data_IF_219902051756
#
_entry.id   IF_219902051756
#
_cell.length_a   1.000
_cell.length_b   1.000
_cell.length_c   1.000
_cell.angle_alpha   90.00
_cell.angle_beta   90.00
_cell.angle_gamma   90.00
#
_symmetry.space_group_name_H-M   'P 1'
#
loop_
_entity.id
_entity.type
_entity.pdbx_description
1 polymer ?
#
# COMPACT_ATOMS: atom_id res chain seq x y z
N UNK A 1 -4.98 -26.63 -9.58
CA UNK A 1 -4.47 -25.52 -10.97
C UNK A 1 -5.86 -24.57 -10.49
N UNK A 2 -6.47 -23.88 -9.26
CA UNK A 2 -7.52 -22.79 -10.29
C UNK A 2 -7.14 -21.91 -10.72
N UNK A 3 -8.35 -21.99 -12.07
CA UNK A 3 -7.95 -21.11 -12.90
C UNK A 3 -8.46 -19.25 -12.25
N UNK A 4 -7.22 -18.79 -13.18
CA UNK A 4 -7.60 -17.39 -12.92
C UNK A 4 -8.57 -16.56 -13.19
N UNK A 5 -9.08 -15.93 -12.19
CA UNK A 5 -10.19 -15.53 -12.46
C UNK A 5 -9.83 -14.01 -12.61
N UNK A 6 -10.31 -13.39 -14.12
CA UNK A 6 -9.93 -12.40 -14.38
C UNK A 6 -11.08 -11.34 -13.83
N UNK A 7 -10.14 -10.27 -12.57
CA UNK A 7 -10.79 -9.21 -12.32
C UNK A 7 -10.87 -7.94 -12.10
N UNK A 8 -9.43 -7.32 -13.44
CA UNK A 8 -8.85 -6.39 -13.52
C UNK A 8 -9.24 -7.11 -15.40
N UNK A 9 -9.82 -5.88 -16.12
CA UNK A 9 -10.15 -5.93 -17.62
C UNK A 9 -8.44 -5.29 -18.12
N UNK A 10 -8.75 -6.38 -19.40
CA UNK A 10 -7.78 -5.39 -20.33
C UNK A 10 -7.06 -4.10 -20.12
N UNK A 11 -7.60 -3.22 -20.68
CA UNK A 11 -7.63 -2.05 -20.33
C UNK A 11 -7.06 -1.09 -18.91
N UNK A 12 -7.59 -2.02 -18.19
CA UNK A 12 -6.88 -1.61 -16.21
C UNK A 12 -5.86 -2.20 -16.40
N UNK A 13 -5.39 -3.61 -16.64
CA UNK A 13 -4.01 -4.35 -16.87
C UNK A 13 -3.07 -3.35 -18.00
N UNK A 14 -3.75 -2.60 -19.00
CA UNK A 14 -2.61 -1.92 -19.57
C UNK A 14 -2.29 0.00 -19.32
N UNK A 15 -3.47 0.15 -18.32
CA UNK A 15 -3.35 1.25 -17.64
C UNK A 15 -2.22 0.92 -16.36
N UNK A 16 -2.40 0.00 -15.42
CA UNK A 16 -0.98 -0.61 -14.81
C UNK A 16 0.22 -0.08 -15.43
N UNK A 17 0.21 -1.16 -16.81
CA UNK A 17 1.48 -1.15 -17.18
C UNK A 17 2.18 0.77 -17.80
N UNK A 18 1.23 1.12 -18.26
CA UNK A 18 1.54 2.23 -18.76
C UNK A 18 1.44 3.54 -17.80
N UNK A 19 0.53 3.62 -16.81
CA UNK A 19 0.78 4.82 -15.59
C UNK A 19 1.12 4.41 -14.14
N UNK A 20 1.75 3.09 -14.12
CA UNK A 20 2.14 2.58 -12.79
C UNK A 20 1.02 2.62 -11.51
N UNK A 21 -0.13 2.26 -11.85
CA UNK A 21 -0.92 2.11 -10.97
C UNK A 21 -2.25 1.67 -11.49
N UNK A 22 -3.69 0.97 -10.83
CA UNK A 22 -4.67 1.48 -11.60
C UNK A 22 -5.45 0.98 -10.28
N UNK A 23 -6.76 1.61 -9.99
CA UNK A 23 -7.94 1.93 -9.27
C UNK A 23 -8.93 0.95 -9.52
N UNK A 24 -9.19 -0.22 -8.88
CA UNK A 24 -10.06 -1.61 -9.68
C UNK A 24 -12.01 -1.06 -9.05
N UNK A 25 -12.45 -1.24 -9.89
CA UNK A 25 -14.38 -0.99 -9.84
C UNK A 25 -14.48 -2.17 -8.08
N UNK A 26 -12.87 -3.07 -8.13
CA UNK A 26 -13.64 -3.61 -7.07
C UNK A 26 -13.69 -3.26 -5.52
N UNK A 27 -14.49 -3.45 -4.47
CA UNK A 27 -14.71 -2.91 -3.76
C UNK A 27 -14.71 -4.11 -2.60
N UNK A 28 -14.11 -3.90 -1.10
CA UNK A 28 -14.03 -5.21 -0.30
C UNK A 28 -15.50 -5.15 0.37
N UNK A 29 -15.90 -6.63 0.73
CA UNK A 29 -17.29 -6.48 1.52
C UNK A 29 -17.06 -5.83 2.67
N UNK A 30 -17.88 -5.07 3.14
CA UNK A 30 -18.36 -4.22 4.33
C UNK A 30 -17.50 -5.45 5.93
N UNK A 31 -18.15 -6.56 5.93
CA UNK A 31 -17.33 -7.37 7.11
C UNK A 31 -15.86 -7.43 6.54
N UNK A 32 -15.29 -7.32 5.81
CA UNK A 32 -13.37 -7.43 5.50
C UNK A 32 -13.23 -6.27 5.92
N UNK A 33 -13.74 -4.80 5.15
CA UNK A 33 -13.34 -3.74 6.06
C UNK A 33 -13.37 -3.19 8.08
N UNK A 34 -14.23 -4.00 8.16
CA UNK A 34 -14.87 -4.15 9.56
C UNK A 34 -13.64 -4.61 10.64
N UNK A 35 -13.16 -6.06 9.87
CA UNK A 35 -12.14 -7.42 10.02
C UNK A 35 -11.27 -6.42 10.23
N UNK A 36 -10.91 -5.89 9.39
CA UNK A 36 -9.63 -5.05 9.11
C UNK A 36 -9.80 -3.72 10.41
N UNK A 37 -10.11 -3.11 10.51
CA UNK A 37 -10.76 -1.94 11.57
C UNK A 37 -10.70 -2.70 12.74
N UNK A 38 -11.30 -3.90 12.91
CA UNK A 38 -11.21 -4.65 14.31
C UNK A 38 -9.17 -4.91 14.76
N UNK A 39 -8.91 -5.25 13.83
CA UNK A 39 -7.30 -5.96 13.88
C UNK A 39 -6.65 -4.88 14.45
N UNK A 40 -6.81 -3.47 13.59
CA UNK A 40 -6.21 -2.31 14.04
C UNK A 40 -6.35 -1.93 15.30
N UNK A 41 -7.36 -1.82 15.72
CA UNK A 41 -8.16 -1.78 16.77
C UNK A 41 -6.89 -2.04 17.99
N UNK A 42 -7.34 -3.54 17.50
CA UNK A 42 -6.68 -4.69 18.44
C UNK A 42 -4.98 -4.29 18.51
N UNK A 43 -4.26 -3.73 17.55
CA UNK A 43 -2.96 -3.70 17.44
C UNK A 43 -2.81 -2.26 17.95
N UNK A 44 -3.24 -1.43 17.89
CA UNK A 44 -2.99 -0.08 18.56
C UNK A 44 -3.49 -0.15 19.92
N UNK A 45 -4.23 -1.02 20.71
CA UNK A 45 -4.55 -1.20 21.70
C UNK A 45 -3.18 -1.21 23.12
N UNK A 46 -2.62 -2.65 22.08
CA UNK A 46 -1.28 -3.26 22.40
C UNK A 46 -0.32 -2.46 21.96
N UNK A 47 0.17 -1.76 21.16
CA UNK A 47 1.20 -1.10 20.65
C UNK A 47 0.22 0.54 20.56
N UNK A 48 0.61 1.29 21.11
CA UNK A 48 -0.17 2.80 21.07
C UNK A 48 0.92 3.32 19.93
N UNK A 49 2.25 3.11 20.17
CA UNK A 49 3.03 3.49 19.05
C UNK A 49 2.83 3.39 17.69
N UNK A 50 1.64 2.90 17.14
CA UNK A 50 1.43 2.65 15.89
C UNK A 50 0.43 2.96 15.63
N UNK A 51 -0.11 4.04 16.34
CA UNK A 51 -1.50 4.88 16.33
C UNK A 51 -1.68 5.37 14.40
N UNK A 52 -0.60 6.42 14.26
CA UNK A 52 -0.07 6.29 12.91
C UNK A 52 0.43 5.53 11.78
N UNK A 53 1.16 4.91 12.45
CA UNK A 53 1.98 4.18 10.93
C UNK A 53 3.18 2.78 11.75
N UNK A 54 2.30 1.64 11.74
CA UNK A 54 3.13 0.53 12.04
C UNK A 54 3.79 0.18 10.63
N UNK A 55 5.21 0.09 10.03
CA UNK A 55 5.86 -0.46 8.97
C UNK A 55 5.66 -1.48 8.82
N UNK A 56 5.43 -2.91 9.85
CA UNK A 56 5.45 -4.01 9.42
C UNK A 56 4.56 -4.98 10.68
N UNK A 57 3.08 -4.78 10.53
CA UNK A 57 1.89 -5.38 11.02
C UNK A 57 2.43 -6.68 11.55
N UNK A 58 2.85 -7.43 10.83
CA UNK A 58 3.31 -8.64 10.80
C UNK A 58 4.04 -9.34 11.49
N UNK A 59 5.02 -8.18 11.76
CA UNK A 59 5.93 -8.96 13.49
C UNK A 59 5.20 -8.40 14.72
N UNK A 60 3.93 -7.83 14.45
CA UNK A 60 2.94 -7.79 15.78
C UNK A 60 2.03 -8.61 16.18
N UNK A 61 1.21 -8.90 15.25
CA UNK A 61 0.03 -9.48 14.40
C UNK A 61 -0.07 -10.06 13.68
N UNK A 62 -0.32 -11.75 13.58
CA UNK A 62 -0.84 -12.52 12.56
C UNK A 62 -1.85 -12.88 11.78
N UNK A 63 -2.72 -11.82 12.44
CA UNK A 63 -4.43 -11.58 12.08
C UNK A 63 -4.79 -10.99 10.98
N UNK A 64 -3.81 -9.66 10.87
CA UNK A 64 -3.04 -9.08 9.36
C UNK A 64 -2.73 -10.42 7.65
N UNK A 65 -2.00 -11.83 8.47
CA UNK A 65 -2.14 -13.05 7.31
C UNK A 65 -3.96 -13.00 6.56
N UNK A 66 -4.86 -12.45 7.60
CA UNK A 66 -6.12 -12.88 6.52
C UNK A 66 -6.11 -11.86 5.68
N UNK A 67 -6.39 -10.69 5.72
CA UNK A 67 -6.43 -9.59 4.90
C UNK A 67 -5.69 -9.68 3.52
N UNK A 68 -3.87 -9.94 3.68
CA UNK A 68 -3.05 -9.66 3.26
C UNK A 68 -3.49 -10.72 1.68
N UNK A 69 -4.11 -11.97 2.11
CA UNK A 69 -4.76 -13.19 1.44
C UNK A 69 -6.05 -13.20 0.62
N UNK A 70 -6.51 -11.77 0.85
CA UNK A 70 -7.60 -11.88 0.30
C UNK A 70 -7.56 -12.24 -1.60
N UNK A 71 -8.15 -13.57 -2.12
CA UNK A 71 -7.73 -14.26 -3.40
C UNK A 71 -8.44 -13.38 -4.36
N UNK A 72 -9.41 -12.38 -4.22
CA UNK A 72 -9.98 -11.64 -5.09
C UNK A 72 -8.74 -10.54 -5.76
N UNK A 73 -8.13 -10.02 -4.39
CA UNK A 73 -6.60 -9.35 -4.48
C UNK A 73 -5.30 -9.94 -5.50
N UNK A 74 -5.36 -10.87 -4.88
CA UNK A 74 -4.17 -11.58 -4.97
C UNK A 74 -4.37 -12.19 -6.72
N UNK A 75 -5.15 -12.60 -7.10
CA UNK A 75 -5.80 -12.47 -8.78
C UNK A 75 -5.21 -11.33 -9.26
N UNK A 76 -5.86 -10.01 -8.71
CA UNK A 76 -5.55 -8.66 -9.29
C UNK A 76 -3.90 -8.79 -9.91
N UNK A 77 -3.50 -8.91 -8.63
CA UNK A 77 -1.97 -8.67 -8.29
C UNK A 77 -1.09 -9.57 -9.61
N UNK A 78 -1.96 -11.08 -9.49
CA UNK A 78 -1.67 -12.04 -10.96
C UNK A 78 -1.09 -11.08 -11.96
N UNK A 79 -2.48 -10.79 -12.08
CA UNK A 79 -2.36 -10.29 -13.81
C UNK A 79 -2.12 -8.94 -13.71
N UNK A 80 -1.07 -8.21 -13.02
CA UNK A 80 -0.38 -7.07 -13.35
C UNK A 80 0.91 -7.84 -12.85
N UNK A 81 1.55 -8.32 -12.13
CA UNK A 81 3.21 -8.76 -12.11
C UNK A 81 3.29 -10.69 -12.53
N UNK A 82 2.63 -10.79 -12.64
CA UNK A 82 2.40 -12.85 -12.69
C UNK A 82 2.38 -13.20 -11.54
N UNK A 83 2.57 -14.45 -11.94
CA UNK A 83 2.12 -15.87 -10.96
C UNK A 83 3.09 -16.23 -10.01
N UNK A 84 4.10 -15.22 -10.00
CA UNK A 84 5.36 -16.11 -9.07
C UNK A 84 5.42 -14.53 -8.09
N UNK A 85 4.81 -14.51 -7.35
CA UNK A 85 5.04 -13.18 -6.39
C UNK A 85 4.66 -14.03 -5.09
N UNK A 86 5.74 -13.10 -3.94
CA UNK A 86 5.69 -13.13 -2.66
C UNK A 86 5.27 -11.98 -1.67
N UNK A 87 4.94 -12.27 -0.53
CA UNK A 87 4.73 -11.02 0.19
C UNK A 87 5.97 -10.62 1.13
N UNK A 88 6.30 -9.30 0.88
CA UNK A 88 7.69 -8.58 1.23
C UNK A 88 7.13 -7.96 2.25
N UNK A 89 6.15 -7.54 2.64
CA UNK A 89 6.13 -6.64 3.87
C UNK A 89 4.08 -6.14 3.65
N UNK A 90 3.84 -5.97 4.76
CA UNK A 90 2.42 -5.36 5.45
C UNK A 90 2.68 -4.12 6.21
N UNK A 91 2.41 -3.46 6.07
CA UNK A 91 2.11 -1.76 7.07
C UNK A 91 0.98 -1.07 7.04
N UNK A 92 0.35 -0.63 7.96
CA UNK A 92 -0.69 -0.02 8.38
C UNK A 92 -0.01 1.46 8.12
N UNK A 93 -1.00 2.48 7.67
CA UNK A 93 -0.83 3.75 7.65
C UNK A 93 -2.41 3.99 8.31
N UNK A 94 -2.16 4.81 9.09
CA UNK A 94 -3.59 6.11 10.03
C UNK A 94 -3.26 6.58 9.79
N UNK A 95 -3.99 7.77 9.36
CA UNK A 95 -4.37 9.74 9.69
C UNK A 95 -5.62 9.85 10.44
N UNK A 96 -5.41 9.86 11.75
CA UNK A 96 -6.50 10.77 12.57
C UNK A 96 -6.20 12.02 12.62
N UNK A 97 -7.87 12.51 12.83
CA UNK A 97 -7.65 13.94 12.41
C UNK A 97 -7.31 14.94 13.41
N UNK A 98 -6.63 15.96 12.65
CA UNK A 98 -5.28 16.86 13.32
C UNK A 98 -3.87 16.81 13.85
N UNK A 99 -3.89 15.18 14.02
CA UNK A 99 -2.43 14.81 14.50
C UNK A 99 -2.35 13.71 13.63
N UNK A 100 -2.72 13.65 12.30
CA UNK A 100 -2.22 12.74 11.40
C UNK A 100 -1.05 13.10 10.72
N UNK A 101 0.46 12.22 10.17
CA UNK A 101 1.42 12.79 9.90
C UNK A 101 1.81 12.51 8.60
N UNK A 102 2.50 13.31 7.64
CA UNK A 102 2.93 13.74 6.19
C UNK A 102 3.61 12.51 5.59
N UNK A 103 3.02 11.96 4.38
CA UNK A 103 3.80 11.24 4.06
C UNK A 103 4.35 11.79 2.35
N UNK A 104 5.80 12.54 2.57
CA UNK A 104 6.05 13.21 1.97
C UNK A 104 6.13 12.36 0.37
N UNK A 105 6.64 12.77 -0.91
CA UNK A 105 6.83 12.34 -2.06
C UNK A 105 8.22 11.28 -1.85
N UNK A 106 7.99 9.93 -2.52
CA UNK A 106 8.81 9.44 -2.35
C UNK A 106 8.66 8.09 -3.45
N UNK A 107 10.05 7.29 -3.44
CA UNK A 107 9.85 5.54 -4.35
C UNK A 107 9.83 4.91 -3.04
N UNK A 108 8.79 3.58 -2.94
CA UNK A 108 8.84 2.46 -2.04
C UNK A 108 10.51 1.43 -2.34
N UNK A 109 10.77 1.38 -3.29
CA UNK A 109 11.86 1.12 -3.38
C UNK A 109 13.46 1.62 -2.72
N UNK A 110 13.25 2.99 -2.45
CA UNK A 110 14.48 3.04 -1.64
C UNK A 110 13.73 2.68 -0.19
N UNK A 111 13.03 2.26 0.10
CA UNK A 111 12.82 1.73 1.88
C UNK A 111 13.25 0.14 1.88
N UNK A 112 13.09 -0.17 0.45
CA UNK A 112 13.18 -2.21 0.19
C UNK A 112 14.64 -2.35 0.24
N UNK A 113 15.52 -3.07 0.45
CA UNK A 113 16.30 -3.89 -0.36
C UNK A 113 16.48 -4.41 -1.42
N UNK A 114 15.13 -4.22 -2.40
CA UNK A 114 14.80 -5.14 -3.05
C UNK A 114 15.33 -4.80 -4.74
N UNK A 115 15.64 -5.44 -5.36
CA UNK A 115 16.18 -5.34 -6.89
C UNK A 115 16.18 -6.36 -7.88
N UNK A 116 15.63 -5.99 -9.07
CA UNK A 116 15.55 -5.05 -9.80
C UNK A 116 13.75 -4.12 -8.99
N UNK A 117 13.55 -3.27 -9.02
CA UNK A 117 12.46 -2.35 -8.78
C UNK A 117 11.14 -2.94 -9.61
N UNK A 118 10.99 -3.78 -8.99
CA UNK A 118 9.62 -5.05 -9.69
C UNK A 118 8.67 -5.09 -8.80
N UNK A 119 8.33 -4.41 -7.58
CA UNK A 119 7.65 -4.41 -6.65
C UNK A 119 6.20 -4.42 -6.98
N UNK A 120 5.53 -4.59 -6.63
CA UNK A 120 3.66 -3.69 -6.19
C UNK A 120 3.28 -3.55 -4.70
N UNK A 121 2.83 -2.49 -4.78
CA UNK A 121 2.23 -2.19 -3.88
C UNK A 121 0.70 -2.13 -3.96
N UNK A 122 -0.68 -3.26 -3.02
CA UNK A 122 -1.52 -2.91 -2.54
C UNK A 122 -2.08 -1.78 -1.54
N UNK A 123 -2.65 -0.52 -1.66
CA UNK A 123 -3.44 0.11 -1.22
C UNK A 123 -4.61 -0.50 -0.36
N UNK A 124 -5.39 -0.50 0.56
CA UNK A 124 -6.62 -0.75 0.54
C UNK A 124 -7.14 0.68 1.68
N UNK A 125 -7.99 1.26 0.96
CA UNK A 125 -8.81 2.37 2.06
C UNK A 125 -9.61 1.20 2.97
N UNK A 126 -8.79 1.73 4.34
CA UNK A 126 -10.11 1.03 4.82
C UNK A 126 -11.20 1.95 5.36
N UNK A 127 -11.01 3.33 5.50
CA UNK A 127 -12.28 4.94 5.41
C UNK A 127 -11.67 5.06 4.15
N UNK A 128 -13.46 5.87 4.36
CA UNK A 128 -13.10 7.20 2.44
C UNK A 128 -11.81 8.04 2.52
N UNK A 129 -11.09 7.62 1.14
CA UNK A 129 -10.15 8.60 0.86
C UNK A 129 -10.43 9.54 0.26
N UNK A 130 -10.42 10.54 0.49
CA UNK A 130 -10.79 11.94 -0.41
C UNK A 130 -9.82 12.82 -0.25
N UNK A 131 -9.71 13.93 -1.36
CA UNK A 131 -8.12 14.65 -1.52
C UNK A 131 -8.06 15.93 -0.29
N UNK A 132 -9.14 16.03 0.52
CA UNK A 132 -8.86 16.60 1.58
C UNK A 132 -8.69 15.85 3.11
N UNK A 133 -8.64 14.66 3.19
CA UNK A 133 -7.95 13.94 4.31
C UNK A 133 -6.74 13.17 3.84
N UNK A 134 -6.38 13.50 2.86
CA UNK A 134 -4.51 12.67 2.97
C UNK A 134 -4.83 11.62 1.89
N UNK A 135 -5.73 11.24 0.69
CA UNK A 135 -5.36 10.41 -0.15
C UNK A 135 -3.89 9.98 -0.62
N UNK A 136 -4.45 9.07 -1.40
CA UNK A 136 -2.79 8.59 -2.03
C UNK A 136 -2.59 9.93 -3.20
N UNK A 137 -1.63 10.01 -3.93
CA UNK A 137 -1.70 10.66 -4.65
C UNK A 137 -0.12 10.32 -6.08
N UNK A 138 -0.30 9.72 -6.84
CA UNK A 138 0.73 9.30 -7.87
C UNK A 138 1.30 10.13 -9.16
N UNK A 139 2.49 9.94 -9.22
CA UNK A 139 2.73 10.50 -10.49
C UNK A 139 2.95 9.52 -11.63
N UNK A 140 1.35 9.46 -12.61
CA UNK A 140 1.38 8.83 -13.66
C UNK A 140 3.06 8.51 -14.21
N UNK A 141 3.49 7.29 -14.81
CA UNK A 141 4.34 7.19 -15.36
C UNK A 141 5.68 7.11 -14.87
N UNK A 142 5.97 7.72 -13.79
CA UNK A 142 7.10 8.03 -12.88
C UNK A 142 7.89 6.15 -12.90
N UNK A 143 7.08 4.97 -12.60
CA UNK A 143 8.07 3.61 -12.86
C UNK A 143 8.66 3.59 -14.03
N UNK A 144 8.68 4.12 -14.80
CA UNK A 144 9.23 3.70 -16.76
C UNK A 144 10.60 4.02 -16.55
N UNK A 145 11.10 4.87 -15.53
CA UNK A 145 12.59 4.88 -15.47
C UNK A 145 13.38 4.03 -14.97
N UNK A 146 12.58 2.57 -13.86
CA UNK A 146 12.91 1.96 -13.65
C UNK A 146 14.36 1.97 -12.36
N UNK A 147 14.70 3.54 -12.34
CA UNK A 147 15.59 3.76 -11.45
C UNK A 147 14.77 4.52 -10.39
N UNK A 148 15.81 4.16 -8.76
CA UNK A 148 15.82 5.19 -7.78
C UNK A 148 16.12 6.54 -7.99
N UNK A 149 15.63 7.65 -7.76
CA UNK A 149 16.06 9.69 -7.68
C UNK A 149 16.81 9.42 -6.48
N UNK A 150 17.25 10.35 -6.28
CA UNK A 150 18.05 11.12 -5.06
C UNK A 150 17.18 10.94 -4.20
N UNK A 151 16.88 10.26 -2.65
CA UNK A 151 16.23 10.93 -1.91
C UNK A 151 16.67 11.42 -0.74
N UNK A 152 16.32 12.57 0.01
CA UNK A 152 16.88 13.22 1.32
C UNK A 152 16.50 12.94 2.33
N UNK A 153 16.97 12.74 3.24
CA UNK A 153 16.46 12.41 4.71
C UNK A 153 15.96 13.78 5.48
N UNK A 154 14.55 13.68 5.33
CA UNK A 154 13.81 14.91 6.00
C UNK A 154 13.96 14.53 7.72
N UNK A 155 14.29 15.01 8.65
CA UNK A 155 13.85 14.52 9.81
C UNK A 155 12.71 15.60 10.76
N UNK A 156 12.14 15.91 10.32
CA UNK A 156 10.74 16.76 10.42
C UNK A 156 9.90 15.93 11.57
N UNK A 157 9.43 16.30 12.69
CA UNK A 157 9.01 15.03 13.51
C UNK A 157 7.43 14.55 12.71
N UNK A 158 6.82 15.29 12.30
CA UNK A 158 5.11 15.06 11.48
C UNK A 158 5.22 14.14 10.22
N UNK A 159 6.46 13.14 10.32
CA UNK A 159 6.34 12.31 8.87
C UNK A 159 6.31 10.96 9.28
N UNK A 160 5.58 10.59 8.55
CA UNK A 160 5.42 9.13 8.78
C UNK A 160 6.84 8.35 8.18
N UNK A 161 6.90 8.75 7.07
CA UNK A 161 8.71 8.31 5.69
C UNK A 161 9.18 9.56 5.99
N UNK A 162 10.45 9.15 5.73
CA UNK A 162 11.91 10.31 5.77
C UNK A 162 12.41 10.48 4.86
N UNK A 163 12.19 9.72 4.02
CA UNK A 163 13.12 9.49 2.68
C UNK A 163 12.29 10.47 1.61
N UNK A 164 12.52 11.60 1.42
CA UNK A 164 12.08 12.33 0.33
C UNK A 164 12.27 12.93 -1.21
N UNK A 165 11.61 12.53 -1.81
CA UNK A 165 12.09 13.63 -3.06
C UNK A 165 11.30 14.95 -3.02
N UNK A 166 12.47 15.88 -3.19
CA UNK A 166 12.20 17.35 -3.78
C UNK A 166 11.22 17.45 -5.00
N UNK A 167 10.08 18.11 -5.10
CA UNK A 167 9.73 18.54 -6.48
C UNK A 167 10.87 19.35 -7.42
#
# INVERSE_FOLDING_TARGET
>A
MKGLRHMLTQEQVAQYHRDGYVVPDFRLPAETLEAIQTDHTRLVNNHPEFRNYCPTVLAYDLAFLNHVRIPAVLDMVEQVIGGDFALWNSSFFAKPAHDGQATPWHQDGEYWPLRPLATCTVWIAVDAATPDNGCLRLIPGSHKAKTLWQHHTNSAPDLTLNQELLP
#
